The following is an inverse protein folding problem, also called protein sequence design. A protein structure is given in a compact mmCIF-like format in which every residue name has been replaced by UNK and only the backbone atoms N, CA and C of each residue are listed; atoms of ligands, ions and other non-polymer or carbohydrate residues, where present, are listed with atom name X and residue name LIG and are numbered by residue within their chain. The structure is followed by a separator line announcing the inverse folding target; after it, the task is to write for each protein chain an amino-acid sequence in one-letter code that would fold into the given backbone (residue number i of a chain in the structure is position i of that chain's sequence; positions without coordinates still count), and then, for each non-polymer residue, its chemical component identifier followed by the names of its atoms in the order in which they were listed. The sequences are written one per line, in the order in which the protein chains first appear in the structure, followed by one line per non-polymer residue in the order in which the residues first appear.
data_IF_601438245917
#
_entry.id   IF_601438245917
#
_cell.length_a   1.000
_cell.length_b   1.000
_cell.length_c   1.000
_cell.angle_alpha   90.00
_cell.angle_beta   90.00
_cell.angle_gamma   90.00
#
_symmetry.space_group_name_H-M   'P 1'
#
loop_
_entity.id
_entity.type
_entity.pdbx_description
1 polymer ?
#
# COMPACT_ATOMS: atom_id res chain seq x y z
N UNK A 1 -3.99 -20.71 22.35
CA UNK A 1 -5.04 -19.29 21.58
C UNK A 1 -4.70 -19.76 20.18
N UNK A 2 -5.81 -19.73 19.45
CA UNK A 2 -5.91 -19.43 17.80
C UNK A 2 -6.08 -18.04 17.72
N UNK A 3 -4.70 -17.31 18.12
CA UNK A 3 -4.59 -15.64 17.24
C UNK A 3 -5.04 -16.03 15.52
N UNK A 4 -6.02 -14.47 15.18
CA UNK A 4 -6.67 -15.35 14.14
C UNK A 4 -5.99 -15.36 13.13
N UNK A 5 -6.80 -15.84 12.34
CA UNK A 5 -5.74 -16.15 10.68
C UNK A 5 -5.69 -15.25 9.92
N UNK A 6 -5.82 -13.74 10.30
CA UNK A 6 -5.71 -12.67 9.59
C UNK A 6 -4.05 -12.38 9.15
N UNK A 7 -3.66 -12.25 7.91
CA UNK A 7 -2.24 -12.25 7.58
C UNK A 7 -2.03 -10.70 7.52
N UNK A 8 -1.33 -10.23 8.69
CA UNK A 8 -0.35 -8.59 9.08
C UNK A 8 0.77 -8.85 7.78
N UNK A 9 0.36 -7.61 6.87
CA UNK A 9 1.34 -6.96 6.19
C UNK A 9 2.22 -5.86 7.07
N UNK A 10 3.78 -6.24 6.80
CA UNK A 10 4.35 -5.18 7.86
C UNK A 10 5.51 -4.78 6.91
N UNK A 11 5.99 -3.42 7.36
CA UNK A 11 7.05 -3.09 6.96
C UNK A 11 8.34 -3.64 6.95
N UNK A 12 8.91 -4.14 5.52
CA UNK A 12 10.04 -5.19 5.29
C UNK A 12 11.52 -4.64 6.36
N UNK A 13 11.56 -3.13 6.01
CA UNK A 13 12.49 -2.37 6.65
C UNK A 13 13.03 -3.05 8.47
N UNK A 14 12.46 -3.51 8.29
CA UNK A 14 12.65 -3.88 10.54
C UNK A 14 12.42 -5.57 10.68
N UNK A 15 13.34 -6.62 10.02
CA UNK A 15 12.53 -8.15 9.38
C UNK A 15 13.19 -8.09 11.16
N UNK A 16 13.50 -7.93 12.26
CA UNK A 16 13.35 -8.07 13.86
C UNK A 16 12.26 -7.63 14.49
N UNK A 17 11.91 -7.04 13.87
CA UNK A 17 10.05 -7.01 14.61
C UNK A 17 9.18 -7.69 14.08
N UNK A 18 9.38 -8.20 12.50
CA UNK A 18 8.92 -8.94 11.87
C UNK A 18 8.56 -9.92 12.25
N UNK A 19 10.20 -11.06 12.69
CA UNK A 19 10.61 -12.37 13.63
C UNK A 19 9.93 -12.30 14.64
N UNK A 20 9.61 -11.22 15.63
CA UNK A 20 9.25 -11.48 16.90
C UNK A 20 7.71 -11.55 16.75
N UNK A 21 6.97 -10.98 15.56
CA UNK A 21 5.86 -11.09 15.69
C UNK A 21 5.41 -12.82 15.34
N UNK A 22 6.13 -12.96 14.45
CA UNK A 22 6.10 -14.28 13.95
C UNK A 22 6.37 -15.10 15.33
N UNK A 23 7.37 -15.31 15.82
CA UNK A 23 7.65 -16.23 17.66
C UNK A 23 6.10 -15.80 18.09
N UNK A 24 5.88 -14.75 18.20
CA UNK A 24 4.11 -14.60 19.18
C UNK A 24 2.99 -15.40 18.18
N UNK A 25 3.19 -15.86 17.20
CA UNK A 25 2.24 -16.70 16.32
C UNK A 25 1.48 -16.38 15.66
N UNK A 26 1.45 -14.62 15.54
CA UNK A 26 1.29 -13.87 14.20
C UNK A 26 1.49 -14.35 13.06
N UNK A 27 0.72 -14.28 11.78
CA UNK A 27 1.03 -14.78 10.30
C UNK A 27 1.20 -13.12 10.10
N UNK A 28 2.43 -13.25 10.22
CA UNK A 28 3.03 -11.33 9.54
C UNK A 28 3.55 -11.99 7.74
N UNK A 29 3.38 -10.85 7.22
CA UNK A 29 4.08 -11.05 5.66
C UNK A 29 5.06 -9.61 5.60
N UNK A 30 6.56 -9.83 5.26
CA UNK A 30 7.16 -8.64 4.77
C UNK A 30 6.37 -7.95 3.24
N UNK A 31 6.16 -6.12 3.21
CA UNK A 31 6.11 -5.86 2.30
C UNK A 31 6.78 -5.77 1.20
N UNK A 32 6.78 -5.98 0.21
CA UNK A 32 7.74 -6.10 -1.49
C UNK A 32 7.37 -4.27 -1.92
N UNK A 33 8.67 -3.69 -0.82
CA UNK A 33 8.99 -2.32 -1.64
C UNK A 33 9.97 -1.93 -2.77
N UNK A 34 9.47 -1.33 -3.29
CA UNK A 34 9.99 -0.38 -5.02
C UNK A 34 9.74 0.92 -5.41
N UNK A 35 10.89 1.51 -5.53
CA UNK A 35 10.54 2.91 -6.23
C UNK A 35 9.23 2.78 -7.12
N UNK A 36 9.07 2.07 -7.73
CA UNK A 36 7.83 1.87 -8.73
C UNK A 36 6.35 1.14 -8.17
N UNK A 37 6.57 0.48 -6.77
CA UNK A 37 5.57 -0.38 -6.23
C UNK A 37 4.41 1.25 -5.51
N UNK A 38 5.17 2.03 -5.35
CA UNK A 38 4.90 3.37 -4.90
C UNK A 38 3.41 4.11 -5.81
N UNK A 39 4.05 4.13 -7.60
CA UNK A 39 3.16 4.32 -8.00
C UNK A 39 2.06 3.68 -8.43
N UNK A 40 2.30 2.41 -8.49
CA UNK A 40 1.50 1.17 -8.53
C UNK A 40 0.40 0.81 -7.67
N UNK A 41 0.70 0.74 -6.44
CA UNK A 41 -0.07 0.83 -5.37
C UNK A 41 -1.07 2.23 -5.44
N UNK A 42 -0.85 3.92 -5.45
CA UNK A 42 -1.61 4.77 -5.40
C UNK A 42 -2.54 4.54 -6.94
N UNK A 43 -2.32 3.69 -8.01
CA UNK A 43 -2.75 3.70 -8.63
C UNK A 43 -3.92 2.63 -8.43
N UNK A 44 -3.47 1.81 -8.04
CA UNK A 44 -4.42 0.66 -7.38
C UNK A 44 -5.65 1.00 -6.43
N UNK A 45 -4.92 1.91 -5.10
CA UNK A 45 -5.74 2.82 -4.39
C UNK A 45 -7.27 3.60 -5.14
N UNK A 46 -6.58 4.33 -6.10
CA UNK A 46 -7.28 5.43 -6.77
C UNK A 46 -8.45 4.48 -7.92
N UNK A 47 -8.37 3.44 -8.32
CA UNK A 47 -9.24 2.25 -8.59
C UNK A 47 -10.54 2.72 -7.46
N UNK A 48 -10.22 2.19 -6.43
CA UNK A 48 -11.60 1.62 -5.53
C UNK A 48 -11.50 3.21 -4.86
N UNK A 49 -13.04 2.76 -4.62
CA UNK A 49 -13.88 4.33 -3.35
C UNK A 49 -13.22 4.22 -1.75
N UNK A 50 -12.19 4.65 -1.64
CA UNK A 50 -12.14 4.35 0.28
C UNK A 50 -13.11 5.06 0.71
N UNK A 51 -13.58 3.93 1.22
CA UNK A 51 -14.46 4.49 2.56
C UNK A 51 -13.84 4.12 3.97
N UNK A 52 -13.91 5.97 4.11
CA UNK A 52 -13.04 6.15 5.70
C UNK A 52 -14.38 6.70 6.88
N UNK A 53 -14.04 6.36 8.34
CA UNK A 53 -14.93 6.39 9.13
C UNK A 53 -14.67 7.78 9.74
N UNK A 54 -15.36 8.46 10.16
CA UNK A 54 -15.22 9.88 10.74
C UNK A 54 -14.54 9.98 12.03
N UNK A 55 -14.15 9.23 12.83
CA UNK A 55 -13.13 9.23 13.42
C UNK A 55 -11.57 8.96 13.55
N UNK A 56 -11.31 8.49 12.45
CA UNK A 56 -10.12 8.28 11.88
C UNK A 56 -9.65 9.18 11.37
N UNK A 57 -9.76 10.41 12.50
CA UNK A 57 -8.71 11.93 11.69
C UNK A 57 -7.64 12.03 10.85
N UNK A 58 -6.58 11.27 11.72
CA UNK A 58 -5.10 11.42 11.22
C UNK A 58 -5.15 10.30 9.61
N UNK A 59 -5.47 9.30 9.31
CA UNK A 59 -5.86 8.73 8.16
C UNK A 59 -6.78 10.26 6.92
N UNK A 60 -7.68 10.70 7.61
CA UNK A 60 -8.48 11.91 6.85
C UNK A 60 -7.95 13.03 6.46
N UNK A 61 -7.06 13.39 7.35
CA UNK A 61 -6.04 14.29 7.36
C UNK A 61 -4.85 14.21 6.29
N UNK A 62 -3.94 12.59 6.21
CA UNK A 62 -3.51 12.50 5.24
C UNK A 62 -3.63 11.84 3.73
N UNK A 63 -5.18 11.39 3.69
CA UNK A 63 -5.89 11.52 2.69
C UNK A 63 -6.18 12.49 1.83
N UNK A 64 -6.27 13.62 2.62
CA UNK A 64 -6.92 15.04 1.99
C UNK A 64 -5.41 15.59 1.78
N UNK A 65 -3.88 15.35 2.07
CA UNK A 65 -3.16 16.01 1.97
C UNK A 65 -2.26 15.36 1.07
N UNK A 66 -2.36 14.18 0.92
CA UNK A 66 -1.44 13.35 0.28
C UNK A 66 -1.69 13.50 -1.43
N UNK A 67 -0.81 14.36 -1.76
CA UNK A 67 -0.34 15.27 -3.29
C UNK A 67 0.75 14.64 -3.85
N UNK A 68 0.75 15.09 -5.22
CA UNK A 68 2.26 14.69 -5.89
C UNK A 68 3.41 15.99 -5.61
N UNK A 69 4.47 15.63 -5.55
CA UNK A 69 5.86 16.24 -5.16
C UNK A 69 5.28 17.41 -6.68
N UNK A 70 5.64 18.41 -6.21
CA UNK A 70 5.78 19.91 -7.30
C UNK A 70 7.17 20.21 -7.20
N UNK A 71 7.96 20.48 -8.33
CA UNK A 71 9.18 21.32 -8.27
C UNK A 71 9.32 22.53 -8.39
N UNK A 72 9.61 23.55 -8.01
CA UNK A 72 9.81 25.00 -7.72
C UNK A 72 9.16 25.53 -9.23
N UNK A 73 9.00 24.66 -10.40
CA UNK A 73 8.77 25.10 -11.38
C UNK A 73 7.42 24.85 -11.81
N UNK A 74 6.65 23.97 -10.56
CA UNK A 74 5.38 24.09 -10.99
C UNK A 74 5.19 22.08 -11.44
N UNK A 75 6.39 21.75 -11.80
CA UNK A 75 5.74 20.52 -12.80
C UNK A 75 5.80 19.57 -11.30
N UNK A 76 5.37 18.41 -11.84
CA UNK A 76 5.42 17.02 -11.37
C UNK A 76 6.13 16.39 -11.19
N UNK A 77 7.03 15.93 -9.83
CA UNK A 77 8.57 14.86 -10.07
C UNK A 77 8.26 13.97 -9.94
N UNK A 78 7.12 13.45 -10.28
CA UNK A 78 6.83 12.02 -10.25
C UNK A 78 6.55 11.43 -9.26
N UNK A 79 7.28 11.99 -7.73
CA UNK A 79 7.38 11.59 -6.50
C UNK A 79 6.02 11.90 -5.91
N UNK A 80 5.69 10.78 -4.75
CA UNK A 80 4.60 11.74 -3.86
C UNK A 80 5.16 12.45 -2.64
N UNK A 81 4.76 13.65 -2.11
CA UNK A 81 5.02 14.32 -0.76
C UNK A 81 5.75 12.98 0.09
N UNK A 82 6.82 13.35 0.14
CA UNK A 82 7.94 12.92 1.77
C UNK A 82 7.20 13.02 2.76
N UNK A 83 5.37 13.76 3.16
CA UNK A 83 4.81 13.70 4.42
C UNK A 83 3.59 13.53 4.47
N UNK A 84 2.90 12.92 5.37
CA UNK A 84 1.90 12.59 5.91
C UNK A 84 1.54 11.14 5.24
N UNK A 85 2.46 10.55 4.79
CA UNK A 85 2.62 8.76 4.38
C UNK A 85 2.44 7.96 5.15
N UNK A 86 2.08 7.82 6.90
CA UNK A 86 2.15 6.56 7.68
C UNK A 86 0.82 5.98 7.53
N UNK A 87 -0.35 6.40 7.54
CA UNK A 87 -1.29 5.75 7.28
C UNK A 87 -1.25 4.97 5.93
N UNK A 88 -0.67 5.76 4.73
CA UNK A 88 -1.12 5.73 3.33
C UNK A 88 -0.19 4.38 3.16
N UNK A 89 1.07 4.35 3.67
CA UNK A 89 1.97 3.60 3.46
C UNK A 89 1.85 1.91 3.31
N UNK A 90 1.19 1.58 5.13
CA UNK A 90 0.55 0.55 5.45
C UNK A 90 -0.84 0.15 3.85
N UNK A 91 -1.76 1.09 3.92
CA UNK A 91 -3.08 1.04 2.89
C UNK A 91 -2.09 0.66 1.31
N UNK A 92 -1.45 0.84 0.94
CA UNK A 92 -0.45 0.74 -0.35
C UNK A 92 0.14 -0.42 -0.29
N UNK A 93 0.77 -1.18 0.85
CA UNK A 93 1.11 -2.33 0.65
C UNK A 93 0.40 -3.42 1.06
N UNK A 94 -1.36 -3.17 1.24
CA UNK A 94 -2.32 -4.23 1.06
C UNK A 94 -2.98 -3.71 -0.05
N UNK A 95 -3.09 -2.72 -0.59
CA UNK A 95 -3.15 -2.37 -1.99
C UNK A 95 -2.27 -3.40 -3.15
N UNK A 96 -1.26 -3.36 -2.49
CA UNK A 96 -0.15 -4.04 -3.56
C UNK A 96 -0.38 -5.56 -3.28
N UNK A 97 -0.36 -6.36 -2.30
CA UNK A 97 -0.49 -7.70 -2.20
C UNK A 97 -1.93 -8.26 -2.34
N UNK A 98 -2.82 -7.40 -1.66
CA UNK A 98 -4.23 -8.13 -1.89
C UNK A 98 -4.99 -7.54 -3.51
N UNK A 99 -4.70 -6.24 -3.71
CA UNK A 99 -5.62 -5.34 -5.04
C UNK A 99 -5.30 -5.92 -6.15
N UNK A 100 -3.64 -6.50 -6.29
CA UNK A 100 -3.02 -6.34 -7.37
C UNK A 100 -3.51 -6.99 -7.97
N UNK A 101 -4.40 -8.04 -8.02
CA UNK A 101 -5.13 -9.08 -9.05
C UNK A 101 -5.15 -8.22 -10.08
N UNK A 102 -4.34 -8.06 -11.00
CA UNK A 102 -3.69 -8.00 -12.53
C UNK A 102 -5.11 -9.27 -12.94
N UNK A 103 -6.36 -9.00 -13.59
CA UNK A 103 -6.96 -10.25 -14.23
C UNK A 103 -5.57 -10.94 -15.11
N UNK A 104 -5.37 -11.92 -15.09
CA UNK A 104 -4.66 -13.07 -15.85
C UNK A 104 -5.93 -13.20 -17.09
N UNK A 105 -5.94 -12.17 -17.71
CA UNK A 105 -6.64 -12.12 -19.32
C UNK A 105 -5.56 -12.90 -20.20
N UNK A 106 -5.83 -14.61 -19.63
CA UNK A 106 -4.83 -15.09 -20.82
C UNK A 106 -5.71 -14.82 -22.23
N UNK A 107 -5.08 -13.89 -22.99
CA UNK A 107 -5.52 -13.14 -24.32
C UNK A 107 -4.90 -14.87 -24.83
N UNK A 108 -6.20 -15.03 -25.19
CA UNK A 108 -6.08 -16.13 -26.70
C UNK A 108 -5.96 -15.29 -27.33
N UNK A 109 -4.66 -15.05 -28.15
CA UNK A 109 -4.51 -15.10 -29.64
C UNK A 109 -4.73 -16.08 -30.92
N UNK A 110 -6.21 -15.61 -30.66
CA UNK A 110 -6.61 -16.46 -32.22
C UNK A 110 -5.91 -15.78 -33.17
N UNK A 111 -4.68 -16.18 -33.79
CA UNK A 111 -4.32 -16.46 -34.72
C UNK A 111 -5.71 -16.38 -35.96
N UNK A 112 -5.67 -15.86 -36.58
CA UNK A 112 -6.59 -16.00 -37.96
C UNK A 112 -5.87 -16.27 -39.29
#
# INVERSE_FOLDING_TARGET
MQFGRKELICDSAEPKSIEELRLQGFNVRPAVKGADSIKIGIDILKRYEIQVTKNSTNLIKELRGYTWEKDNEGKLTGKPIDSLNHCIDPMRYVALLKLNNRPTGKYSTISI
#
